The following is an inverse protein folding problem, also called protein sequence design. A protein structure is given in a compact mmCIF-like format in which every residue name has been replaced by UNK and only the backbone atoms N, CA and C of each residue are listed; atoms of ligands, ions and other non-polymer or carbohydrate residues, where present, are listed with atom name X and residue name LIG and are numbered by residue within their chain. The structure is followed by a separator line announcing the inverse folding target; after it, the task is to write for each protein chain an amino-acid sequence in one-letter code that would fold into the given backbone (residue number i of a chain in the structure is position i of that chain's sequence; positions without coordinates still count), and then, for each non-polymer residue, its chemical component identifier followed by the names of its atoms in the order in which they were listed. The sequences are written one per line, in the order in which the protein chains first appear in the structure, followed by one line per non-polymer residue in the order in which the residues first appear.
data_IF_071952270603
#
_entry.id   IF_071952270603
#
_cell.length_a   1.000
_cell.length_b   1.000
_cell.length_c   1.000
_cell.angle_alpha   90.00
_cell.angle_beta   90.00
_cell.angle_gamma   90.00
#
_symmetry.space_group_name_H-M   'P 1'
#
loop_
_entity.id
_entity.type
_entity.pdbx_description
1 polymer ?
2 polymer ?
3 non-polymer ?
4 water ?
#
loop_
_entity_poly.entity_id
_entity_poly.type
_entity_poly.pdbx_seq_one_letter_code
_entity_poly.pdbx_strand_id
2 'polyribonucleotide' 'CU' ?
#
# COMPACT_ATOMS: atom_id res chain seq x y z
N UNK A 1 10.64 14.56 -13.66
CA UNK A 1 11.19 15.73 -12.97
C UNK A 1 12.31 15.31 -12.02
N UNK A 2 11.93 14.84 -10.83
CA UNK A 2 12.86 14.19 -9.91
C UNK A 2 12.90 12.69 -10.12
N UNK A 3 12.90 12.27 -11.38
CA UNK A 3 12.96 10.86 -11.76
C UNK A 3 14.30 10.27 -11.35
N UNK A 4 14.29 9.21 -10.55
CA UNK A 4 15.56 8.66 -10.09
C UNK A 4 15.38 7.19 -9.74
N UNK A 5 16.46 6.43 -9.93
CA UNK A 5 16.42 5.01 -9.57
C UNK A 5 16.58 4.79 -8.07
N UNK A 6 16.75 5.86 -7.29
CA UNK A 6 16.74 5.79 -5.84
C UNK A 6 15.37 6.09 -5.23
N UNK A 7 14.42 6.56 -6.03
CA UNK A 7 13.08 6.84 -5.52
C UNK A 7 12.40 5.55 -5.06
N UNK A 8 11.45 5.69 -4.13
CA UNK A 8 10.77 4.56 -3.52
C UNK A 8 9.29 4.55 -3.89
N UNK A 9 8.79 3.37 -4.27
CA UNK A 9 7.38 3.19 -4.59
C UNK A 9 6.69 2.59 -3.38
N UNK A 10 5.75 3.35 -2.81
CA UNK A 10 4.93 2.93 -1.70
C UNK A 10 3.56 2.53 -2.22
N UNK A 11 3.03 1.41 -1.74
CA UNK A 11 1.76 0.91 -2.24
C UNK A 11 0.95 0.31 -1.09
N UNK A 12 -0.36 0.51 -1.13
CA UNK A 12 -1.26 -0.16 -0.21
C UNK A 12 -2.47 -0.63 -1.00
N UNK A 13 -2.98 -1.80 -0.64
CA UNK A 13 -4.16 -2.39 -1.25
C UNK A 13 -5.21 -2.59 -0.15
N UNK A 14 -6.48 -2.54 -0.54
CA UNK A 14 -7.56 -3.08 0.27
C UNK A 14 -8.15 -4.25 -0.50
N UNK A 15 -8.58 -5.28 0.22
CA UNK A 15 -9.02 -6.53 -0.39
C UNK A 15 -10.30 -7.01 0.27
N UNK A 16 -10.96 -7.98 -0.38
CA UNK A 16 -12.13 -8.61 0.21
C UNK A 16 -11.76 -9.71 1.21
N UNK A 17 -10.48 -9.98 1.40
CA UNK A 17 -10.06 -10.95 2.39
C UNK A 17 -8.57 -11.18 2.28
N UNK A 18 -8.09 -12.21 2.99
CA UNK A 18 -6.65 -12.42 3.15
C UNK A 18 -6.07 -13.43 2.17
N UNK A 19 -6.87 -14.09 1.36
CA UNK A 19 -6.40 -15.21 0.55
C UNK A 19 -6.42 -14.81 -0.92
N UNK A 20 -5.25 -14.59 -1.54
CA UNK A 20 -5.23 -14.12 -2.94
C UNK A 20 -5.95 -15.05 -3.90
N UNK A 21 -6.03 -16.34 -3.61
CA UNK A 21 -6.69 -17.24 -4.53
C UNK A 21 -8.20 -17.12 -4.47
N UNK A 22 -8.73 -16.53 -3.41
CA UNK A 22 -10.16 -16.45 -3.18
C UNK A 22 -10.68 -15.01 -3.28
N UNK A 23 -9.88 -14.05 -2.87
CA UNK A 23 -10.32 -12.69 -2.64
C UNK A 23 -9.78 -11.78 -3.72
N UNK A 24 -10.19 -10.52 -3.67
CA UNK A 24 -9.96 -9.60 -4.76
C UNK A 24 -9.48 -8.27 -4.22
N UNK A 25 -8.79 -7.52 -5.06
CA UNK A 25 -8.37 -6.17 -4.72
C UNK A 25 -9.53 -5.22 -4.96
N UNK A 26 -9.89 -4.43 -3.95
CA UNK A 26 -10.93 -3.42 -4.12
C UNK A 26 -10.42 -1.99 -4.03
N UNK A 27 -9.19 -1.76 -3.54
CA UNK A 27 -8.63 -0.42 -3.65
C UNK A 27 -7.12 -0.52 -3.77
N UNK A 28 -6.54 0.45 -4.47
CA UNK A 28 -5.10 0.53 -4.62
C UNK A 28 -4.71 2.01 -4.57
N UNK A 29 -3.58 2.30 -3.94
CA UNK A 29 -3.02 3.65 -3.98
C UNK A 29 -1.52 3.52 -3.98
N UNK A 30 -0.84 4.48 -4.60
CA UNK A 30 0.61 4.51 -4.63
C UNK A 30 1.10 5.91 -4.29
N UNK A 31 2.29 5.98 -3.72
CA UNK A 31 2.99 7.24 -3.45
C UNK A 31 4.45 7.03 -3.80
N UNK A 32 5.09 8.03 -4.39
CA UNK A 32 6.53 7.98 -4.65
C UNK A 32 7.23 8.94 -3.71
N UNK A 33 8.23 8.46 -2.99
CA UNK A 33 9.10 9.33 -2.22
C UNK A 33 10.49 9.29 -2.80
N UNK A 34 11.31 10.26 -2.43
CA UNK A 34 12.71 10.10 -2.75
C UNK A 34 13.33 9.15 -1.74
N UNK A 35 14.63 8.95 -1.86
CA UNK A 35 15.35 8.06 -0.97
C UNK A 35 15.37 8.54 0.47
N UNK A 36 15.13 9.83 0.70
CA UNK A 36 15.08 10.40 2.04
C UNK A 36 13.65 10.48 2.59
N UNK A 37 12.69 9.84 1.93
CA UNK A 37 11.28 9.72 2.33
C UNK A 37 10.49 11.00 2.11
N UNK A 38 11.03 12.01 1.43
CA UNK A 38 10.21 13.15 1.05
C UNK A 38 9.19 12.72 0.02
N UNK A 39 7.92 13.07 0.23
CA UNK A 39 6.87 12.66 -0.68
C UNK A 39 6.95 13.53 -1.94
N UNK A 40 7.19 12.88 -3.07
CA UNK A 40 7.33 13.57 -4.36
C UNK A 40 6.00 13.69 -5.10
N UNK A 41 5.18 12.65 -5.06
CA UNK A 41 3.96 12.62 -5.85
C UNK A 41 3.07 11.51 -5.32
N UNK A 42 1.77 11.73 -5.38
CA UNK A 42 0.80 10.70 -5.04
C UNK A 42 0.17 10.19 -6.33
N UNK A 43 0.04 8.88 -6.43
CA UNK A 43 -0.47 8.26 -7.63
C UNK A 43 -1.99 8.13 -7.61
N UNK A 44 -2.52 7.42 -8.60
CA UNK A 44 -3.97 7.21 -8.66
C UNK A 44 -4.47 6.50 -7.41
N UNK A 45 -5.59 6.99 -6.87
CA UNK A 45 -6.28 6.32 -5.75
C UNK A 45 -7.53 5.70 -6.36
N UNK A 46 -7.54 4.37 -6.48
CA UNK A 46 -8.49 3.69 -7.36
C UNK A 46 -9.29 2.67 -6.56
N UNK A 47 -10.59 2.91 -6.45
CA UNK A 47 -11.52 1.87 -6.02
C UNK A 47 -11.83 1.02 -7.24
N UNK A 48 -11.55 -0.28 -7.14
CA UNK A 48 -11.64 -1.20 -8.27
C UNK A 48 -12.98 -1.92 -8.20
N UNK A 49 -13.73 -1.87 -9.29
CA UNK A 49 -15.04 -2.47 -9.29
C UNK A 49 -14.96 -3.97 -9.09
N UNK A 50 -15.85 -4.49 -8.25
CA UNK A 50 -16.02 -5.92 -8.07
C UNK A 50 -17.51 -6.20 -8.00
N UNK A 51 -17.97 -7.33 -8.55
CA UNK A 51 -19.41 -7.64 -8.48
C UNK A 51 -19.81 -8.08 -7.08
N UNK A 52 -21.12 -8.09 -6.84
CA UNK A 52 -21.62 -8.41 -5.50
C UNK A 52 -21.13 -9.78 -5.05
N UNK A 53 -21.03 -10.73 -5.97
CA UNK A 53 -20.63 -12.08 -5.57
C UNK A 53 -19.23 -12.08 -4.96
N UNK A 54 -18.36 -11.17 -5.40
CA UNK A 54 -17.05 -11.06 -4.77
C UNK A 54 -17.14 -10.31 -3.46
N UNK A 55 -17.90 -9.22 -3.42
CA UNK A 55 -18.08 -8.52 -2.16
C UNK A 55 -18.72 -9.43 -1.13
N UNK A 56 -19.52 -10.40 -1.58
CA UNK A 56 -20.22 -11.30 -0.67
C UNK A 56 -19.30 -12.32 -0.02
N UNK A 57 -18.03 -12.39 -0.42
CA UNK A 57 -17.09 -13.22 0.29
C UNK A 57 -16.53 -12.56 1.54
N UNK A 58 -16.84 -11.28 1.78
CA UNK A 58 -16.19 -10.58 2.88
C UNK A 58 -16.72 -11.05 4.22
N UNK A 59 -15.81 -11.26 5.17
CA UNK A 59 -16.23 -11.59 6.52
C UNK A 59 -16.72 -10.34 7.24
N UNK A 60 -17.06 -10.47 8.51
CA UNK A 60 -17.63 -9.35 9.25
C UNK A 60 -16.63 -8.20 9.35
N UNK A 61 -15.37 -8.52 9.66
CA UNK A 61 -14.36 -7.46 9.77
C UNK A 61 -14.26 -6.68 8.46
N UNK A 62 -14.11 -7.39 7.34
CA UNK A 62 -14.01 -6.69 6.06
C UNK A 62 -15.29 -5.94 5.73
N UNK A 63 -16.45 -6.57 5.94
CA UNK A 63 -17.70 -5.92 5.59
C UNK A 63 -17.89 -4.62 6.38
N UNK A 64 -17.76 -4.68 7.71
CA UNK A 64 -17.95 -3.47 8.50
C UNK A 64 -16.88 -2.43 8.21
N UNK A 65 -15.61 -2.86 8.11
CA UNK A 65 -14.53 -1.91 7.86
C UNK A 65 -14.71 -1.17 6.54
N UNK A 66 -14.89 -1.92 5.45
CA UNK A 66 -14.95 -1.31 4.13
C UNK A 66 -16.29 -0.65 3.85
N UNK A 67 -17.35 -1.03 4.56
CA UNK A 67 -18.59 -0.28 4.45
C UNK A 67 -18.48 1.06 5.17
N UNK A 68 -17.98 1.03 6.41
CA UNK A 68 -17.96 2.24 7.23
C UNK A 68 -17.01 3.29 6.68
N UNK A 69 -16.00 2.88 5.94
CA UNK A 69 -15.06 3.82 5.32
C UNK A 69 -15.60 4.43 4.04
N UNK A 70 -16.71 3.91 3.51
CA UNK A 70 -17.23 4.38 2.24
C UNK A 70 -16.64 3.67 1.03
N UNK A 71 -15.68 2.76 1.25
CA UNK A 71 -15.04 2.08 0.13
C UNK A 71 -16.01 1.18 -0.61
N UNK A 72 -16.90 0.47 0.10
CA UNK A 72 -17.82 -0.43 -0.59
C UNK A 72 -18.70 0.34 -1.56
N UNK A 73 -19.23 1.48 -1.13
CA UNK A 73 -20.02 2.30 -2.04
C UNK A 73 -19.19 2.73 -3.25
N UNK A 74 -17.93 3.08 -3.03
CA UNK A 74 -17.07 3.50 -4.14
C UNK A 74 -16.78 2.35 -5.07
N UNK A 75 -16.62 1.14 -4.52
CA UNK A 75 -16.39 -0.05 -5.34
C UNK A 75 -17.62 -0.33 -6.20
N UNK A 76 -18.80 -0.26 -5.59
CA UNK A 76 -20.03 -0.52 -6.33
C UNK A 76 -20.21 0.49 -7.45
N UNK A 77 -19.84 1.76 -7.21
CA UNK A 77 -19.98 2.80 -8.21
C UNK A 77 -18.85 2.79 -9.24
N UNK A 78 -17.74 2.12 -8.95
CA UNK A 78 -16.54 2.28 -9.76
C UNK A 78 -16.73 1.70 -11.15
N UNK A 79 -16.13 2.34 -12.14
CA UNK A 79 -16.08 1.86 -13.52
C UNK A 79 -14.67 1.52 -13.94
N UNK A 80 -13.82 1.14 -13.00
CA UNK A 80 -12.40 0.86 -13.26
C UNK A 80 -12.12 -0.59 -12.87
N UNK A 81 -11.67 -1.39 -13.85
CA UNK A 81 -11.28 -2.77 -13.64
C UNK A 81 -9.83 -2.87 -13.17
N UNK A 82 -9.43 -4.07 -12.77
CA UNK A 82 -8.04 -4.28 -12.34
C UNK A 82 -7.06 -3.89 -13.43
N UNK A 83 -7.34 -4.27 -14.68
CA UNK A 83 -6.42 -3.97 -15.77
C UNK A 83 -6.28 -2.47 -15.96
N UNK A 84 -7.40 -1.75 -15.91
CA UNK A 84 -7.35 -0.30 -16.06
C UNK A 84 -6.63 0.34 -14.88
N UNK A 85 -6.80 -0.22 -13.68
CA UNK A 85 -6.08 0.26 -12.52
C UNK A 85 -4.58 0.04 -12.67
N UNK A 86 -4.18 -1.12 -13.20
CA UNK A 86 -2.77 -1.36 -13.52
C UNK A 86 -2.26 -0.32 -14.51
N UNK A 87 -3.00 -0.12 -15.60
CA UNK A 87 -2.57 0.84 -16.61
C UNK A 87 -2.37 2.22 -16.02
N UNK A 88 -3.36 2.71 -15.27
CA UNK A 88 -3.24 4.03 -14.65
C UNK A 88 -2.03 4.10 -13.72
N UNK A 89 -1.83 3.07 -12.90
CA UNK A 89 -0.74 3.12 -11.93
C UNK A 89 0.61 3.06 -12.63
N UNK A 90 0.74 2.22 -13.67
CA UNK A 90 2.00 2.16 -14.40
C UNK A 90 2.30 3.46 -15.10
N UNK A 91 1.28 4.10 -15.68
CA UNK A 91 1.52 5.36 -16.37
C UNK A 91 2.02 6.43 -15.40
N UNK A 92 1.56 6.37 -14.15
CA UNK A 92 2.06 7.27 -13.12
C UNK A 92 3.49 6.93 -12.72
N UNK A 93 3.74 5.66 -12.41
CA UNK A 93 5.05 5.28 -11.87
C UNK A 93 6.17 5.53 -12.87
N UNK A 94 5.92 5.33 -14.16
CA UNK A 94 6.97 5.52 -15.16
C UNK A 94 7.48 6.95 -15.23
N UNK A 95 6.76 7.90 -14.64
CA UNK A 95 7.19 9.30 -14.61
C UNK A 95 8.15 9.60 -13.46
N UNK A 96 8.31 8.67 -12.52
CA UNK A 96 8.98 9.00 -11.27
C UNK A 96 10.10 8.02 -10.91
N UNK A 97 9.96 6.75 -11.30
CA UNK A 97 10.90 5.69 -10.92
C UNK A 97 11.06 4.75 -12.09
N UNK A 98 12.27 4.34 -12.44
CA UNK A 98 12.44 3.36 -13.52
C UNK A 98 12.00 1.97 -13.08
N UNK A 99 11.63 1.18 -14.09
CA UNK A 99 11.17 -0.20 -13.89
C UNK A 99 12.23 -1.03 -13.18
N UNK A 100 11.79 -1.82 -12.19
CA UNK A 100 12.64 -2.82 -11.57
C UNK A 100 13.61 -2.32 -10.52
N UNK A 101 13.55 -1.04 -10.14
CA UNK A 101 14.56 -0.47 -9.24
C UNK A 101 14.07 -0.31 -7.79
N UNK A 102 12.80 0.03 -7.57
CA UNK A 102 12.35 0.29 -6.20
C UNK A 102 11.87 -1.00 -5.54
N UNK A 103 12.31 -1.29 -4.33
CA UNK A 103 11.64 -2.33 -3.54
C UNK A 103 10.18 -1.94 -3.33
N UNK A 104 9.38 -2.92 -2.99
CA UNK A 104 8.00 -2.61 -2.60
C UNK A 104 8.00 -2.12 -1.16
N UNK A 105 7.36 -0.97 -0.91
CA UNK A 105 7.43 -0.28 0.37
C UNK A 105 6.06 -0.15 1.00
N UNK A 106 5.98 -0.41 2.30
CA UNK A 106 4.71 -0.27 3.01
C UNK A 106 4.77 -1.03 4.33
N UNK A 107 3.58 -1.34 4.86
CA UNK A 107 3.43 -2.09 6.10
C UNK A 107 3.00 -3.52 5.78
N UNK A 108 3.76 -4.51 6.27
CA UNK A 108 3.52 -5.94 5.98
C UNK A 108 3.29 -6.15 4.48
N UNK A 109 4.11 -5.46 3.69
CA UNK A 109 3.95 -5.36 2.26
C UNK A 109 4.03 -6.73 1.57
N UNK A 110 4.48 -7.76 2.27
CA UNK A 110 4.45 -9.10 1.68
C UNK A 110 3.05 -9.54 1.30
N UNK A 111 2.07 -9.21 2.13
CA UNK A 111 0.68 -9.56 1.81
C UNK A 111 0.21 -8.85 0.54
N UNK A 112 0.46 -7.55 0.44
CA UNK A 112 0.11 -6.84 -0.80
C UNK A 112 0.81 -7.48 -2.00
N UNK A 113 2.09 -7.82 -1.85
CA UNK A 113 2.81 -8.37 -3.00
C UNK A 113 2.19 -9.70 -3.45
N UNK A 114 1.70 -10.51 -2.50
CA UNK A 114 1.02 -11.75 -2.86
C UNK A 114 -0.17 -11.45 -3.76
N UNK A 115 -0.94 -10.43 -3.41
CA UNK A 115 -2.09 -10.06 -4.23
C UNK A 115 -1.64 -9.50 -5.57
N UNK A 116 -0.53 -8.77 -5.59
CA UNK A 116 -0.03 -8.29 -6.87
C UNK A 116 0.40 -9.44 -7.77
N UNK A 117 1.14 -10.42 -7.22
CA UNK A 117 1.57 -11.56 -8.04
C UNK A 117 0.37 -12.23 -8.70
N UNK A 118 -0.73 -12.37 -7.96
CA UNK A 118 -1.87 -13.15 -8.43
C UNK A 118 -2.77 -12.35 -9.35
N UNK A 119 -3.03 -11.09 -9.00
CA UNK A 119 -4.05 -10.29 -9.65
C UNK A 119 -3.50 -9.18 -10.56
N UNK A 120 -2.25 -8.74 -10.33
CA UNK A 120 -1.67 -7.63 -11.11
C UNK A 120 -0.21 -7.91 -11.40
N UNK A 121 0.12 -9.05 -12.04
CA UNK A 121 1.53 -9.39 -12.21
C UNK A 121 2.31 -8.36 -13.02
N UNK A 122 1.68 -7.66 -13.97
CA UNK A 122 2.37 -6.62 -14.71
C UNK A 122 2.82 -5.49 -13.79
N UNK A 123 2.03 -5.19 -12.75
CA UNK A 123 2.44 -4.19 -11.78
C UNK A 123 3.47 -4.76 -10.80
N UNK A 124 3.29 -6.00 -10.34
CA UNK A 124 4.29 -6.60 -9.47
C UNK A 124 5.67 -6.56 -10.12
N UNK A 125 5.74 -6.80 -11.42
CA UNK A 125 7.01 -6.85 -12.14
C UNK A 125 7.73 -5.51 -12.14
N UNK A 126 7.04 -4.41 -11.84
CA UNK A 126 7.70 -3.09 -11.84
C UNK A 126 8.62 -2.92 -10.64
N UNK A 127 8.41 -3.70 -9.58
CA UNK A 127 9.19 -3.56 -8.36
C UNK A 127 10.46 -4.40 -8.44
N UNK A 128 11.52 -3.89 -7.79
CA UNK A 128 12.66 -4.73 -7.45
C UNK A 128 12.20 -5.87 -6.55
N UNK A 129 12.99 -6.95 -6.50
CA UNK A 129 12.54 -8.09 -5.72
C UNK A 129 12.55 -7.84 -4.21
N UNK A 130 13.21 -6.80 -3.72
CA UNK A 130 13.30 -6.62 -2.30
C UNK A 130 12.06 -5.91 -1.73
N UNK A 131 11.98 -5.90 -0.40
CA UNK A 131 10.86 -5.36 0.35
C UNK A 131 11.39 -4.34 1.35
N UNK A 132 10.73 -3.20 1.43
CA UNK A 132 10.97 -2.29 2.55
C UNK A 132 9.72 -2.33 3.40
N UNK A 133 9.77 -3.13 4.47
CA UNK A 133 8.62 -3.40 5.29
C UNK A 133 8.77 -2.61 6.59
N UNK A 134 7.96 -1.55 6.73
CA UNK A 134 8.05 -0.70 7.91
C UNK A 134 7.69 -1.50 9.17
N UNK A 135 6.84 -2.51 9.03
CA UNK A 135 6.48 -3.33 10.19
C UNK A 135 7.63 -4.17 10.71
N UNK A 136 8.64 -4.42 9.89
CA UNK A 136 9.86 -5.05 10.41
C UNK A 136 10.46 -4.18 11.51
N UNK A 137 10.54 -2.87 11.27
CA UNK A 137 11.12 -1.96 12.25
C UNK A 137 10.21 -1.83 13.45
N UNK A 138 8.90 -1.76 13.23
CA UNK A 138 7.95 -1.74 14.34
C UNK A 138 8.19 -2.93 15.27
N UNK A 139 8.32 -4.13 14.69
CA UNK A 139 8.46 -5.33 15.50
C UNK A 139 9.77 -5.34 16.27
N UNK A 140 10.86 -4.89 15.64
CA UNK A 140 12.13 -4.88 16.35
C UNK A 140 12.13 -3.84 17.46
N UNK A 141 11.48 -2.69 17.22
CA UNK A 141 11.34 -1.69 18.25
C UNK A 141 10.51 -2.20 19.42
N UNK A 142 9.40 -2.88 19.13
CA UNK A 142 8.58 -3.43 20.21
C UNK A 142 9.39 -4.33 21.12
N UNK A 143 10.38 -5.03 20.58
CA UNK A 143 11.17 -5.96 21.36
C UNK A 143 12.38 -5.32 22.02
N UNK A 144 13.00 -4.33 21.38
CA UNK A 144 14.23 -3.75 21.91
C UNK A 144 14.01 -2.52 22.77
N UNK A 145 13.01 -1.70 22.46
CA UNK A 145 12.68 -0.57 23.32
C UNK A 145 11.22 -0.19 23.11
N UNK A 146 10.29 -0.98 23.65
CA UNK A 146 8.87 -0.76 23.32
C UNK A 146 8.33 0.59 23.74
N UNK A 147 8.95 1.25 24.73
CA UNK A 147 8.46 2.56 25.15
C UNK A 147 8.50 3.57 24.00
N UNK A 148 9.36 3.37 23.02
CA UNK A 148 9.42 4.27 21.88
C UNK A 148 8.08 4.31 21.16
N UNK A 149 7.38 3.18 21.12
CA UNK A 149 6.15 3.09 20.33
C UNK A 149 5.01 3.89 20.92
N UNK A 150 5.09 4.28 22.19
CA UNK A 150 4.05 5.12 22.74
C UNK A 150 4.07 6.53 22.18
N UNK A 151 5.14 6.91 21.46
CA UNK A 151 5.25 8.25 20.91
C UNK A 151 4.69 8.38 19.50
N UNK A 152 4.22 7.29 18.90
CA UNK A 152 3.64 7.36 17.57
C UNK A 152 2.34 6.55 17.54
N UNK A 153 1.33 7.10 16.89
CA UNK A 153 0.03 6.45 16.81
C UNK A 153 -0.51 6.57 15.38
N UNK A 154 -1.33 5.60 15.00
CA UNK A 154 -1.91 5.54 13.67
C UNK A 154 -3.42 5.58 13.75
N UNK A 155 -4.05 6.21 12.75
CA UNK A 155 -5.50 6.21 12.65
C UNK A 155 -6.03 4.88 12.11
N UNK A 156 -5.34 4.31 11.12
CA UNK A 156 -5.70 3.03 10.56
C UNK A 156 -7.10 2.99 9.98
N UNK A 157 -7.36 3.82 8.97
CA UNK A 157 -8.71 3.96 8.44
C UNK A 157 -9.04 2.97 7.34
N UNK A 158 -8.04 2.28 6.80
CA UNK A 158 -8.21 1.35 5.68
C UNK A 158 -8.75 2.05 4.43
N UNK A 159 -8.46 3.34 4.34
CA UNK A 159 -8.42 4.03 3.06
C UNK A 159 -6.98 4.00 2.57
N UNK A 160 -6.76 3.41 1.38
CA UNK A 160 -5.41 3.00 0.97
C UNK A 160 -4.42 4.16 0.95
N UNK A 161 -4.83 5.33 0.44
CA UNK A 161 -3.86 6.42 0.40
C UNK A 161 -3.55 6.93 1.81
N UNK A 162 -4.56 7.00 2.67
CA UNK A 162 -4.28 7.50 4.01
C UNK A 162 -3.39 6.53 4.77
N UNK A 163 -3.59 5.23 4.56
CA UNK A 163 -2.78 4.25 5.29
C UNK A 163 -1.35 4.24 4.76
N UNK A 164 -1.15 4.44 3.46
CA UNK A 164 0.23 4.47 3.00
C UNK A 164 0.91 5.76 3.44
N UNK A 165 0.17 6.87 3.52
CA UNK A 165 0.72 8.08 4.13
C UNK A 165 1.14 7.82 5.57
N UNK A 166 0.36 7.03 6.31
CA UNK A 166 0.72 6.68 7.68
C UNK A 166 1.97 5.81 7.71
N UNK A 167 2.12 4.90 6.74
CA UNK A 167 3.31 4.06 6.66
C UNK A 167 4.57 4.92 6.52
N UNK A 168 4.52 5.92 5.64
CA UNK A 168 5.67 6.81 5.44
C UNK A 168 5.96 7.59 6.72
N UNK A 169 4.92 8.14 7.35
CA UNK A 169 5.11 8.87 8.59
C UNK A 169 5.69 7.99 9.67
N UNK A 170 5.29 6.71 9.70
CA UNK A 170 5.82 5.77 10.68
C UNK A 170 7.31 5.56 10.47
N UNK A 171 7.73 5.38 9.22
CA UNK A 171 9.16 5.20 8.94
C UNK A 171 9.94 6.48 9.24
N UNK A 172 9.36 7.64 8.93
CA UNK A 172 9.99 8.90 9.31
C UNK A 172 10.20 8.96 10.82
N UNK A 173 9.19 8.53 11.58
CA UNK A 173 9.31 8.51 13.02
C UNK A 173 10.44 7.59 13.47
N UNK A 174 10.53 6.40 12.87
CA UNK A 174 11.58 5.46 13.26
C UNK A 174 12.97 6.00 12.97
N UNK A 175 13.14 6.67 11.82
CA UNK A 175 14.48 7.17 11.50
C UNK A 175 14.98 8.13 12.58
N UNK A 176 14.10 8.93 13.16
CA UNK A 176 14.52 9.82 14.22
C UNK A 176 14.58 9.12 15.57
N UNK A 177 13.75 8.10 15.79
CA UNK A 177 13.59 7.53 17.12
C UNK A 177 14.43 6.28 17.37
N UNK A 178 14.71 5.47 16.35
CA UNK A 178 15.40 4.21 16.59
C UNK A 178 16.63 4.05 15.69
N UNK A 179 16.75 4.87 14.66
CA UNK A 179 17.95 4.85 13.82
C UNK A 179 18.93 5.93 14.25
N UNK A 180 20.21 5.73 13.92
CA UNK A 180 21.22 6.78 14.10
C UNK A 180 21.91 7.11 12.78
N UNK A 181 21.27 6.81 11.66
CA UNK A 181 21.78 7.16 10.33
C UNK A 181 20.71 7.92 9.55
X LIG C 1 -2.16 -2.67 4.13
#
# INVERSE_FOLDING_TARGET
MSFSDQNLIWIDLEMTGLDPEMHKIIEMATIVTDSELNILAEGPVIAIHQPESELAKMDEWCTTTHTASGLVARVRQSQVSEEEAIDQTLAFLKQWVPEGKSPICGNSIGQDRRFLYKHMPRLEAYFHYRYIDVSTIKELTRRWQPEVLKEFSKTGSHLALDDIRESIAELQFYRKAVFKI
NA NA
#
